data_IF_292468727298
#
_entry.id   IF_292468727298
#
_cell.length_a   1.000
_cell.length_b   1.000
_cell.length_c   1.000
_cell.angle_alpha   90.00
_cell.angle_beta   90.00
_cell.angle_gamma   90.00
#
_symmetry.space_group_name_H-M   'P 1'
#
loop_
_entity.id
_entity.type
_entity.pdbx_description
1 polymer ?
#
# COMPACT_ATOMS: atom_id res chain seq x y z
N UNK A 1 24.91 84.28 37.13
CA UNK A 1 25.19 83.12 37.49
C UNK A 1 24.94 82.00 36.83
N UNK A 2 25.77 80.93 37.50
CA UNK A 2 25.25 79.02 37.12
C UNK A 2 25.29 79.02 35.83
N UNK A 3 26.04 77.69 35.64
CA UNK A 3 26.61 76.96 36.08
C UNK A 3 26.94 75.48 35.50
N UNK A 4 28.34 75.13 35.49
CA UNK A 4 28.77 73.92 34.87
C UNK A 4 27.81 72.76 34.72
N UNK A 5 27.81 71.79 33.61
CA UNK A 5 27.18 70.71 33.66
C UNK A 5 28.00 69.73 32.72
N UNK A 6 28.51 68.78 32.87
CA UNK A 6 29.83 67.62 32.41
C UNK A 6 28.40 66.61 31.55
N UNK A 7 28.21 66.10 30.20
CA UNK A 7 28.04 64.64 30.56
C UNK A 7 28.07 63.93 28.56
N UNK A 8 29.14 63.33 28.78
CA UNK A 8 29.37 62.00 28.18
C UNK A 8 29.02 61.58 26.56
N UNK A 9 30.21 61.34 25.75
CA UNK A 9 30.27 61.00 24.72
C UNK A 9 29.42 58.84 24.76
N UNK A 10 28.98 58.64 23.66
CA UNK A 10 28.63 57.53 23.61
C UNK A 10 28.80 57.16 22.24
N UNK A 11 30.34 56.64 21.70
CA UNK A 11 30.03 56.06 20.11
C UNK A 11 29.64 55.03 20.48
N UNK A 12 28.49 54.58 19.59
CA UNK A 12 27.58 53.80 18.79
C UNK A 12 28.68 52.55 17.74
N UNK A 13 29.29 51.82 18.41
CA UNK A 13 29.46 51.30 16.69
C UNK A 13 28.38 50.79 16.42
N UNK A 14 28.53 50.40 15.03
CA UNK A 14 27.30 49.33 14.19
C UNK A 14 27.45 48.01 14.48
N UNK A 15 27.05 46.98 14.27
CA UNK A 15 26.78 45.78 14.23
C UNK A 15 25.97 45.39 13.31
N UNK A 16 26.65 45.04 11.82
CA UNK A 16 25.95 44.53 10.55
C UNK A 16 25.93 43.46 10.61
N UNK A 17 24.33 43.12 11.12
CA UNK A 17 23.66 41.95 11.03
C UNK A 17 23.55 41.24 9.48
N UNK A 18 24.76 40.07 9.12
CA UNK A 18 24.54 39.28 8.16
C UNK A 18 23.65 38.54 8.17
N UNK A 19 22.48 38.24 7.75
CA UNK A 19 21.45 37.90 7.33
C UNK A 19 21.95 36.88 6.48
N UNK A 20 22.04 35.26 7.26
CA UNK A 20 22.48 34.06 6.41
C UNK A 20 21.36 33.47 5.95
N UNK A 21 21.16 33.59 4.40
CA UNK A 21 20.12 32.62 4.04
C UNK A 21 20.23 31.48 4.44
N UNK A 22 19.01 31.18 5.25
CA UNK A 22 19.33 29.52 5.60
C UNK A 22 18.95 29.11 4.23
N UNK A 23 19.29 27.33 3.92
CA UNK A 23 18.62 27.48 2.68
C UNK A 23 17.23 26.46 2.98
N UNK A 24 16.05 26.44 2.16
CA UNK A 24 15.05 25.92 2.44
C UNK A 24 15.29 24.43 2.62
N UNK A 25 14.81 24.34 3.86
CA UNK A 25 14.85 22.97 4.43
C UNK A 25 14.04 21.86 3.52
N UNK A 26 14.58 20.96 2.67
CA UNK A 26 13.75 20.13 2.37
C UNK A 26 12.50 19.32 2.65
N UNK A 27 11.83 19.97 2.71
CA UNK A 27 10.29 18.96 3.51
C UNK A 27 10.12 18.11 2.42
N UNK A 28 11.40 16.93 3.16
CA UNK A 28 10.96 15.69 2.36
C UNK A 28 9.78 15.14 2.61
N UNK A 29 8.57 15.77 2.23
CA UNK A 29 6.88 15.21 2.05
C UNK A 29 7.19 13.64 1.78
N UNK A 30 7.16 12.52 2.24
CA UNK A 30 7.22 11.29 2.10
C UNK A 30 6.02 11.05 1.04
N UNK A 31 5.68 10.96 -0.34
CA UNK A 31 4.63 10.94 -0.15
C UNK A 31 4.09 9.22 -0.10
N UNK A 32 2.72 9.61 0.24
CA UNK A 32 1.89 8.42 1.79
C UNK A 32 1.94 7.72 0.48
N UNK A 33 2.76 6.32 0.77
CA UNK A 33 2.40 5.15 -0.07
C UNK A 33 1.08 5.44 -0.25
N UNK A 34 0.72 4.96 -1.87
CA UNK A 34 -0.89 4.80 -2.12
C UNK A 34 -1.18 3.62 -1.23
N UNK A 35 -2.22 3.47 -0.85
CA UNK A 35 -2.99 2.29 -0.26
C UNK A 35 -4.54 2.10 -1.09
N UNK A 36 -5.19 1.30 -1.23
CA UNK A 36 -6.46 0.57 -1.30
C UNK A 36 -7.13 0.27 0.15
N UNK A 37 -8.50 0.48 -0.14
CA UNK A 37 -9.61 -0.24 1.02
C UNK A 37 -10.20 -1.17 0.19
N UNK A 38 -10.03 -2.12 0.98
CA UNK A 38 -11.23 -3.40 1.03
C UNK A 38 -12.21 -3.47 1.85
N UNK A 39 -13.39 -3.33 1.05
CA UNK A 39 -14.61 -3.39 1.73
C UNK A 39 -15.60 -4.28 1.79
N UNK A 40 -15.77 -5.43 2.49
CA UNK A 40 -16.29 -6.81 2.29
C UNK A 40 -18.29 -6.33 2.32
N UNK A 41 -18.83 -6.57 1.66
CA UNK A 41 -20.63 -6.70 1.87
C UNK A 41 -21.02 -7.15 3.03
N UNK A 42 -20.46 -7.97 3.88
CA UNK A 42 -20.66 -8.99 4.85
C UNK A 42 -19.00 -8.59 5.63
N UNK A 43 -19.29 -8.18 6.79
CA UNK A 43 -17.34 -8.11 7.54
C UNK A 43 -17.94 -8.72 9.11
N UNK A 44 -17.43 -9.78 9.42
CA UNK A 44 -17.85 -9.94 10.94
C UNK A 44 -16.64 -10.34 11.69
N UNK A 45 -15.24 -10.33 10.91
CA UNK A 45 -13.70 -10.03 11.23
C UNK A 45 -13.80 -8.79 12.19
N UNK A 46 -14.47 -7.28 12.08
CA UNK A 46 -14.10 -6.44 12.75
C UNK A 46 -12.85 -6.03 12.14
N UNK A 47 -11.80 -6.35 11.51
CA UNK A 47 -10.95 -5.66 10.96
C UNK A 47 -10.89 -4.63 9.48
N UNK A 48 -10.36 -4.01 9.60
CA UNK A 48 -10.01 -2.92 8.65
C UNK A 48 -8.70 -3.27 7.37
N UNK A 49 -9.75 -3.65 6.01
CA UNK A 49 -8.51 -4.09 5.11
C UNK A 49 -8.07 -2.89 4.15
N UNK A 50 -6.76 -2.49 4.77
CA UNK A 50 -6.54 -1.29 4.19
C UNK A 50 -4.40 -1.73 3.38
N UNK A 51 -4.85 -2.40 1.94
CA UNK A 51 -3.76 -2.83 1.87
C UNK A 51 -2.74 -1.56 1.05
N UNK A 52 -1.32 -2.06 1.17
CA UNK A 52 -0.27 -0.71 0.37
C UNK A 52 -0.29 -1.43 -0.91
N UNK A 53 -0.53 -0.60 -1.83
CA UNK A 53 -0.32 -1.26 -3.35
C UNK A 53 0.94 -1.48 -3.44
N UNK A 54 2.05 -1.11 -2.58
CA UNK A 54 3.47 -1.39 -3.49
C UNK A 54 4.04 -2.58 -3.19
N UNK A 55 3.30 -3.08 -1.49
CA UNK A 55 3.45 -4.35 -0.86
C UNK A 55 2.75 -5.25 -1.73
N UNK A 56 1.38 -4.85 -2.73
CA UNK A 56 0.73 -5.85 -3.23
C UNK A 56 1.75 -6.46 -4.77
N UNK A 57 1.93 -5.05 -5.08
CA UNK A 57 2.76 -5.48 -6.03
C UNK A 57 4.03 -6.21 -6.10
N UNK A 58 4.70 -6.18 -4.70
CA UNK A 58 5.70 -6.56 -4.54
C UNK A 58 5.66 -8.43 -3.93
N UNK A 59 4.54 -8.43 -3.66
CA UNK A 59 4.05 -10.01 -3.29
C UNK A 59 3.38 -10.72 -4.56
N UNK A 60 2.97 -10.11 -5.64
CA UNK A 60 2.67 -10.26 -6.78
C UNK A 60 4.25 -10.51 -7.76
N UNK A 61 5.13 -10.14 -7.98
CA UNK A 61 6.54 -9.66 -8.19
C UNK A 61 7.01 -11.23 -7.91
N UNK A 62 7.07 -11.49 -6.60
CA UNK A 62 7.38 -12.67 -5.79
C UNK A 62 7.02 -13.59 -6.13
N UNK A 63 5.72 -13.80 -6.46
CA UNK A 63 4.85 -15.25 -6.29
C UNK A 63 5.22 -15.55 -7.90
N UNK A 64 5.17 -14.74 -9.27
CA UNK A 64 5.73 -14.84 -10.52
C UNK A 64 4.15 -15.89 -10.52
N UNK A 65 4.29 -16.67 -12.12
CA UNK A 65 3.32 -17.28 -12.48
C UNK A 65 3.25 -18.89 -11.88
N UNK A 66 4.14 -19.54 -11.37
CA UNK A 66 4.22 -21.05 -10.55
C UNK A 66 3.47 -21.05 -9.54
N UNK A 67 2.95 -21.73 -9.28
CA UNK A 67 2.38 -21.90 -8.25
C UNK A 67 3.23 -22.74 -6.64
N UNK A 68 2.88 -22.77 -5.83
CA UNK A 68 4.11 -23.52 -5.00
C UNK A 68 2.87 -24.74 -4.07
N UNK A 69 3.22 -24.76 -2.85
CA UNK A 69 2.61 -25.89 -1.83
C UNK A 69 1.57 -25.45 -1.26
N UNK A 70 1.51 -24.05 -1.51
CA UNK A 70 0.53 -23.41 -1.11
C UNK A 70 -1.00 -23.57 -1.99
N UNK A 71 -0.50 -23.73 -2.99
CA UNK A 71 -1.70 -23.65 -4.47
C UNK A 71 -1.54 -22.02 -4.91
N UNK A 72 -0.59 -21.37 -4.48
CA UNK A 72 -0.59 -20.18 -4.94
C UNK A 72 0.43 -19.48 -5.54
N UNK A 73 0.53 -18.79 -6.67
CA UNK A 73 -0.16 -18.21 -7.33
C UNK A 73 -1.11 -19.09 -8.37
N UNK A 74 -2.07 -19.20 -8.29
CA UNK A 74 -2.89 -19.78 -9.53
C UNK A 74 -4.11 -18.71 -10.34
N UNK A 75 -4.29 -19.01 -11.25
CA UNK A 75 -5.41 -18.61 -12.22
C UNK A 75 -6.74 -18.01 -11.88
N UNK A 76 -6.96 -16.32 -11.96
CA UNK A 76 -7.53 -15.65 -11.51
C UNK A 76 -8.80 -16.26 -12.79
N UNK A 77 -9.90 -16.63 -13.00
CA UNK A 77 -10.80 -17.01 -14.00
C UNK A 77 -11.78 -15.43 -14.12
N UNK A 78 -11.77 -14.69 -13.31
CA UNK A 78 -12.44 -13.56 -13.23
C UNK A 78 -14.27 -13.62 -13.56
N UNK A 79 -14.98 -14.59 -13.07
CA UNK A 79 -16.39 -14.98 -12.92
C UNK A 79 -17.55 -14.04 -12.42
N UNK A 80 -16.39 -13.16 -11.34
CA UNK A 80 -17.57 -11.94 -11.07
C UNK A 80 -17.59 -11.16 -11.92
N UNK A 81 -17.07 -10.73 -12.86
CA UNK A 81 -16.62 -9.94 -13.75
C UNK A 81 -16.28 -8.31 -13.87
N UNK A 82 -15.14 -8.49 -12.65
CA UNK A 82 -14.72 -7.40 -12.20
C UNK A 82 -13.78 -6.64 -13.23
N UNK A 83 -14.06 -4.98 -13.33
CA UNK A 83 -13.48 -4.30 -14.60
C UNK A 83 -12.42 -3.74 -13.71
N UNK A 84 -11.18 -3.72 -13.80
CA UNK A 84 -9.95 -3.51 -12.90
C UNK A 84 -9.68 -2.30 -13.70
N UNK A 85 -10.58 -1.58 -14.52
CA UNK A 85 -9.67 -0.05 -15.16
C UNK A 85 -8.29 -0.37 -16.00
N UNK A 86 -7.93 -1.25 -16.49
CA UNK A 86 -6.70 -1.49 -16.88
C UNK A 86 -6.52 -2.26 -17.59
N UNK A 87 -6.09 -1.50 -19.18
CA UNK A 87 -5.92 -2.39 -20.26
C UNK A 87 -5.63 -3.90 -20.53
N UNK A 88 -4.88 -4.10 -20.50
CA UNK A 88 -3.91 -5.57 -20.08
C UNK A 88 -5.11 -6.50 -19.05
N UNK A 89 -5.54 -6.15 -18.11
CA UNK A 89 -6.26 -6.85 -17.25
C UNK A 89 -8.03 -6.84 -17.70
N UNK A 90 -8.26 -6.18 -18.48
CA UNK A 90 -9.79 -6.18 -19.03
C UNK A 90 -9.94 -6.86 -20.32
N UNK A 91 -8.79 -6.46 -21.17
CA UNK A 91 -8.72 -6.93 -22.57
C UNK A 91 -9.01 -8.41 -22.88
N UNK A 92 -9.24 -9.55 -21.93
CA UNK A 92 -9.39 -10.82 -21.80
C UNK A 92 -7.97 -11.52 -22.26
N UNK A 93 -7.09 -10.83 -22.87
CA UNK A 93 -5.93 -11.51 -23.78
C UNK A 93 -5.01 -11.83 -23.28
N UNK A 94 -4.94 -11.54 -21.67
CA UNK A 94 -3.65 -11.84 -21.11
C UNK A 94 -4.17 -12.47 -19.78
N UNK A 95 -3.77 -13.89 -19.51
CA UNK A 95 -4.20 -14.67 -18.32
C UNK A 95 -3.85 -13.86 -17.16
N UNK A 96 -5.05 -13.82 -16.02
CA UNK A 96 -5.11 -13.09 -14.52
C UNK A 96 -4.17 -14.10 -13.84
N UNK A 97 -3.47 -13.43 -12.47
CA UNK A 97 -3.27 -14.30 -11.37
C UNK A 97 -4.14 -13.54 -10.37
N UNK A 98 -4.28 -14.65 -9.23
CA UNK A 98 -4.34 -14.08 -7.89
C UNK A 98 -3.24 -14.66 -7.00
N UNK A 99 -3.04 -13.78 -6.00
CA UNK A 99 -2.19 -13.81 -4.90
C UNK A 99 -2.24 -13.18 -3.76
N UNK A 100 -2.61 -14.47 -2.39
CA UNK A 100 -2.73 -13.65 -0.75
C UNK A 100 -2.07 -12.32 -0.56
N UNK A 101 -2.83 -11.51 -0.06
CA UNK A 101 -1.78 -10.71 0.59
C UNK A 101 -2.84 -10.09 1.77
N UNK A 102 -1.56 -9.34 2.92
CA UNK A 102 -2.41 -8.87 3.60
C UNK A 102 -2.80 -7.65 4.13
N UNK A 103 -3.72 -6.98 4.99
CA UNK A 103 -3.84 -5.75 5.24
C UNK A 103 -2.65 -5.01 6.18
N UNK A 104 -2.35 -3.56 6.40
CA UNK A 104 -1.66 -3.14 6.97
C UNK A 104 -1.91 -3.16 8.55
N UNK A 105 -1.05 -3.24 9.09
CA UNK A 105 -0.99 -3.37 10.58
C UNK A 105 -1.72 -5.18 11.04
N UNK A 106 -1.74 -6.02 10.38
CA UNK A 106 -1.96 -7.45 10.38
C UNK A 106 -0.62 -8.03 11.28
N UNK A 107 -0.56 -8.33 12.46
CA UNK A 107 0.87 -8.41 12.84
C UNK A 107 1.03 -10.01 13.37
N UNK A 108 0.00 -10.97 13.11
CA UNK A 108 0.49 -12.55 12.84
C UNK A 108 0.96 -12.86 11.59
N UNK A 109 1.12 -12.00 10.64
CA UNK A 109 1.53 -12.56 9.33
C UNK A 109 1.40 -11.19 8.40
N UNK A 110 2.65 -10.69 7.44
CA UNK A 110 2.71 -9.60 6.54
C UNK A 110 3.05 -10.31 5.35
N UNK A 111 3.36 -11.47 5.39
CA UNK A 111 3.56 -11.49 3.53
C UNK A 111 3.16 -12.85 3.60
N UNK A 112 2.66 -13.58 2.55
CA UNK A 112 2.34 -15.38 2.30
C UNK A 112 3.32 -15.66 1.47
N UNK A 113 3.86 -16.83 1.98
CA UNK A 113 4.89 -18.06 1.80
C UNK A 113 3.91 -19.34 1.20
N UNK A 114 4.65 -18.68 -0.73
CA UNK A 114 3.42 -19.97 -1.42
C UNK A 114 4.15 -21.17 -1.30
N UNK A 115 5.49 -21.29 -0.59
CA UNK A 115 6.09 -22.87 0.09
C UNK A 115 5.55 -23.36 0.97
N UNK A 116 5.07 -23.08 1.37
CA UNK A 116 4.18 -23.04 2.75
C UNK A 116 1.78 -23.60 2.97
N UNK A 117 2.31 -24.80 3.20
CA UNK A 117 0.76 -24.89 2.63
C UNK A 117 -0.25 -24.05 3.80
N UNK A 118 -1.54 -24.06 2.90
CA UNK A 118 -2.55 -22.83 3.22
C UNK A 118 -2.63 -22.74 4.87
N UNK A 119 -3.21 -24.16 5.29
CA UNK A 119 -3.69 -24.63 6.80
C UNK A 119 -2.23 -24.29 7.50
N UNK A 120 -1.35 -23.69 7.37
CA UNK A 120 -0.21 -23.33 8.24
C UNK A 120 -0.13 -21.91 8.40
N UNK A 121 -0.72 -21.43 7.37
CA UNK A 121 -0.28 -19.58 7.38
C UNK A 121 -1.72 -18.84 7.67
N UNK A 122 -1.82 -17.99 8.08
CA UNK A 122 -3.03 -16.76 8.78
C UNK A 122 -3.91 -16.58 7.71
N UNK A 123 -5.41 -16.88 7.61
CA UNK A 123 -6.17 -16.83 6.95
C UNK A 123 -5.93 -15.19 6.49
N UNK A 124 -6.14 -14.52 4.69
CA UNK A 124 -6.69 -13.62 4.84
C UNK A 124 -7.45 -13.85 3.36
N UNK A 125 -8.39 -12.44 3.10
CA UNK A 125 -9.68 -12.86 2.29
C UNK A 125 -9.12 -11.80 0.87
N UNK A 126 -8.01 -11.12 1.03
CA UNK A 126 -7.70 -10.24 0.17
C UNK A 126 -6.64 -10.94 -0.84
N UNK A 127 -6.55 -10.98 -2.32
CA UNK A 127 -5.74 -11.33 -3.06
C UNK A 127 -5.53 -9.66 -3.63
N UNK A 128 -4.07 -9.75 -4.06
CA UNK A 128 -3.65 -9.50 -5.36
C UNK A 128 -3.71 -9.96 -6.51
N UNK A 129 -4.58 -9.31 -8.12
CA UNK A 129 -4.57 -9.72 -9.10
C UNK A 129 -3.69 -8.95 -9.89
N UNK A 130 -3.21 -10.13 -11.43
CA UNK A 130 -2.24 -9.03 -11.97
C UNK A 130 -2.15 -10.13 -13.23
N UNK A 131 -2.09 -9.16 -14.44
CA UNK A 131 -2.10 -10.20 -16.19
C UNK A 131 -0.55 -10.74 -15.64
N UNK A 132 -0.47 -11.98 -16.61
CA UNK A 132 0.67 -12.57 -16.97
C UNK A 132 0.56 -11.78 -18.81
N UNK A 133 1.28 -10.30 -19.24
CA UNK A 133 1.79 -9.97 -20.70
C UNK A 133 2.82 -10.81 -21.19
N UNK A 134 2.61 -11.78 -21.78
CA UNK A 134 4.05 -12.41 -22.01
C UNK A 134 5.23 -12.19 -21.43
N UNK A 135 4.68 -13.09 -19.90
CA UNK A 135 5.84 -12.70 -19.35
C UNK A 135 6.13 -11.78 -18.48
N UNK A 136 5.41 -10.61 -18.57
CA UNK A 136 5.30 -9.56 -17.85
C UNK A 136 4.57 -9.46 -16.90
N UNK A 137 4.55 -9.60 -15.75
CA UNK A 137 3.39 -9.00 -14.84
C UNK A 137 3.00 -7.40 -14.92
N UNK A 138 1.80 -7.27 -15.07
CA UNK A 138 0.72 -5.95 -15.04
C UNK A 138 -0.35 -5.98 -13.52
N UNK A 139 0.23 -5.20 -12.83
CA UNK A 139 -0.72 -5.02 -11.45
C UNK A 139 -2.28 -4.39 -12.33
N UNK A 140 -2.79 -5.44 -11.36
CA UNK A 140 -4.12 -4.51 -12.05
C UNK A 140 -5.31 -4.30 -10.76
N UNK A 141 -5.16 -4.73 -9.47
CA UNK A 141 -5.61 -3.96 -7.99
C UNK A 141 -5.48 -5.27 -6.66
N UNK A 142 -6.20 -4.77 -6.25
CA UNK A 142 -6.36 -5.69 -5.19
C UNK A 142 -7.50 -6.31 -4.87
N UNK A 143 -8.23 -7.43 -4.85
CA UNK A 143 -9.42 -7.53 -4.60
C UNK A 143 -10.01 -8.55 -2.89
N UNK A 144 -11.10 -8.45 -2.23
CA UNK A 144 -11.66 -9.27 -1.29
C UNK A 144 -12.81 -10.21 -1.71
N UNK A 145 -13.13 -11.54 -1.00
CA UNK A 145 -14.47 -11.90 -0.61
C UNK A 145 -15.32 -10.84 -0.30
N UNK A 146 -16.61 -11.25 -0.64
CA UNK A 146 -17.45 -10.22 -0.41
C UNK A 146 -18.23 -10.69 0.96
N UNK A 147 -17.70 -11.51 1.23
CA UNK A 147 -18.39 -12.29 2.64
C UNK A 147 -17.24 -12.70 3.80
N UNK A 148 -16.75 -12.12 4.86
CA UNK A 148 -15.27 -12.15 5.79
C UNK A 148 -16.09 -12.53 6.99
N UNK A 149 -15.34 -13.40 7.21
CA UNK A 149 -16.01 -14.42 8.86
C UNK A 149 -14.69 -13.56 9.78
N UNK A 150 -15.24 -14.20 11.02
CA UNK A 150 -14.49 -13.96 12.51
C UNK A 150 -12.93 -13.87 12.34
N UNK A 151 -12.94 -15.11 11.20
CA UNK A 151 -11.22 -15.91 11.54
C UNK A 151 -10.50 -15.54 10.11
N UNK A 152 -11.05 -14.12 9.54
CA UNK A 152 -10.55 -13.64 7.98
C UNK A 152 -10.72 -14.35 7.34
N UNK A 153 -11.51 -15.77 6.88
CA UNK A 153 -11.85 -16.75 6.00
C UNK A 153 -12.63 -15.37 5.07
N UNK A 154 -12.62 -15.63 3.91
CA UNK A 154 -12.88 -15.28 2.48
C UNK A 154 -13.75 -16.05 2.25
N UNK A 155 -15.14 -15.85 2.07
CA UNK A 155 -16.58 -16.68 1.10
C UNK A 155 -17.15 -15.85 -0.03
N UNK A 156 -17.96 -16.82 -0.42
CA UNK A 156 -18.55 -16.04 -1.79
C UNK A 156 -17.89 -15.29 -2.69
N UNK A 157 -18.57 -14.62 -3.85
CA UNK A 157 -17.81 -13.66 -4.62
C UNK A 157 -16.30 -12.96 -4.24
N UNK A 158 -15.92 -12.75 -5.41
CA UNK A 158 -15.00 -11.38 -5.12
C UNK A 158 -15.36 -10.39 -5.75
N UNK A 159 -14.74 -9.41 -5.11
CA UNK A 159 -15.02 -7.67 -5.52
C UNK A 159 -13.54 -7.01 -5.11
N UNK A 160 -13.59 -6.16 -5.85
CA UNK A 160 -12.61 -4.86 -6.58
C UNK A 160 -12.37 -4.11 -5.12
N UNK A 161 -11.36 -3.58 -4.74
CA UNK A 161 -10.87 -2.75 -3.15
C UNK A 161 -10.52 -1.74 -4.26
N UNK A 162 -11.43 -0.11 -3.36
CA UNK A 162 -11.18 0.96 -3.90
C UNK A 162 -9.96 1.82 -3.20
#
# INVERSE_FOLDING_TARGET
MHSTKILVLLAASAASVLAVAVPPSDQNLQARAATVSCKPKINLSTEKFVVNVDHAKAEAKKAGFTDGKSGYPHLFQNHDGIKWGVHNCDDKKNPLQEYPVYWQGYRKQTVWNKEVKVKEQESTPLRVVYANKKGSIIYCGVMTHSKVEKNNRGLDNFQKCD
#
